data_IF_021764766549
#
_entry.id   IF_021764766549
#
_cell.length_a   1.000
_cell.length_b   1.000
_cell.length_c   1.000
_cell.angle_alpha   90.00
_cell.angle_beta   90.00
_cell.angle_gamma   90.00
#
_symmetry.space_group_name_H-M   'P 1'
#
loop_
_entity.id
_entity.type
_entity.pdbx_description
1 polymer ?
#
# COMPACT_ATOMS: atom_id res chain seq x y z
N UNK A 1 -12.34 4.08 15.31
CA UNK A 1 -11.54 4.96 16.20
C UNK A 1 -10.46 5.55 15.09
N UNK A 2 -10.02 6.48 15.99
CA UNK A 2 -8.60 7.17 15.17
C UNK A 2 -7.63 6.75 14.88
N UNK A 3 -7.09 5.61 15.86
CA UNK A 3 -5.80 5.03 15.71
C UNK A 3 -5.72 4.26 14.54
N UNK A 4 -7.09 2.90 14.46
CA UNK A 4 -7.10 2.22 13.24
C UNK A 4 -7.65 3.17 11.95
N UNK A 5 -8.00 4.31 12.00
CA UNK A 5 -7.86 4.88 11.13
C UNK A 5 -6.73 5.68 10.33
N UNK A 6 -5.79 5.70 11.22
CA UNK A 6 -4.80 6.14 10.85
C UNK A 6 -4.01 5.15 10.19
N UNK A 7 -4.17 3.54 10.66
CA UNK A 7 -2.95 2.34 10.16
C UNK A 7 -3.49 2.62 8.75
N UNK A 8 -5.01 1.97 8.57
CA UNK A 8 -5.51 2.35 6.91
C UNK A 8 -4.99 3.00 6.31
N UNK A 9 -5.31 4.46 6.52
CA UNK A 9 -5.04 5.61 5.56
C UNK A 9 -3.74 5.29 5.02
N UNK A 10 -2.73 5.16 5.51
CA UNK A 10 -1.18 4.87 5.00
C UNK A 10 -1.17 4.10 3.87
N UNK A 11 -2.41 3.07 3.52
CA UNK A 11 -2.36 1.94 2.93
C UNK A 11 -2.60 2.59 1.31
N UNK A 12 -4.07 3.42 1.55
CA UNK A 12 -4.69 4.06 0.35
C UNK A 12 -4.49 5.14 -0.08
N UNK A 13 -4.89 6.10 0.88
CA UNK A 13 -4.55 7.14 0.84
C UNK A 13 -3.77 8.09 -0.09
N UNK A 14 -3.82 8.55 -0.64
CA UNK A 14 -2.89 8.83 -1.91
C UNK A 14 -2.70 7.84 -3.11
N UNK A 15 -2.66 6.61 -3.09
CA UNK A 15 -2.54 6.16 -4.08
C UNK A 15 -3.65 6.18 -5.42
N UNK A 16 -3.68 5.79 -6.86
CA UNK A 16 -4.21 5.85 -7.94
C UNK A 16 -5.78 5.46 -7.69
N UNK A 17 -6.66 6.42 -7.85
CA UNK A 17 -8.21 5.73 -8.23
C UNK A 17 -8.84 5.75 -9.65
N UNK A 18 -8.12 6.10 -10.40
CA UNK A 18 -8.54 6.39 -11.71
C UNK A 18 -7.52 5.06 -12.07
N UNK A 19 -7.89 4.08 -12.38
CA UNK A 19 -7.12 3.38 -13.76
C UNK A 19 -7.98 3.50 -14.20
N UNK A 20 -7.49 3.64 -15.92
CA UNK A 20 -8.35 3.09 -17.35
C UNK A 20 -8.92 2.05 -17.46
N UNK A 21 -10.23 2.46 -18.11
CA UNK A 21 -11.17 1.03 -17.83
C UNK A 21 -10.40 -0.44 -17.96
N UNK A 22 -9.38 -0.92 -19.01
CA UNK A 22 -8.63 -1.48 -19.49
C UNK A 22 -7.17 -1.87 -18.12
N UNK A 23 -7.07 -1.43 -17.64
CA UNK A 23 -6.38 -1.49 -16.02
C UNK A 23 -6.91 -1.83 -14.83
N UNK A 24 -8.16 -1.36 -15.03
CA UNK A 24 -9.46 -2.04 -14.24
C UNK A 24 -9.48 -3.45 -14.28
N UNK A 25 -9.15 -4.25 -15.32
CA UNK A 25 -9.57 -5.53 -15.62
C UNK A 25 -8.27 -6.07 -15.06
N UNK A 26 -6.97 -5.63 -14.85
CA UNK A 26 -6.13 -6.28 -14.64
C UNK A 26 -5.65 -6.61 -12.67
N UNK A 27 -5.99 -7.44 -12.11
CA UNK A 27 -5.98 -7.41 -10.88
C UNK A 27 -4.80 -7.20 -9.82
N UNK A 28 -3.12 -7.85 -10.98
CA UNK A 28 -2.66 -7.59 -10.16
C UNK A 28 -1.86 -6.05 -10.40
N UNK A 29 -2.01 -5.56 -11.12
CA UNK A 29 -1.64 -3.88 -11.51
C UNK A 29 -2.65 -3.07 -10.58
N UNK A 30 -3.96 -3.79 -10.25
CA UNK A 30 -4.68 -2.84 -9.77
C UNK A 30 -4.36 -2.75 -8.24
N UNK A 31 -4.09 -4.04 -7.67
CA UNK A 31 -3.25 -4.02 -6.20
C UNK A 31 -2.13 -3.06 -6.24
N UNK A 32 -0.95 -2.89 -7.40
CA UNK A 32 -0.12 -2.11 -6.90
C UNK A 32 -0.24 -0.91 -7.22
N UNK A 33 -1.21 -0.34 -7.93
CA UNK A 33 -1.51 1.08 -8.26
C UNK A 33 -2.10 1.65 -7.03
N UNK A 34 -3.15 0.84 -6.77
CA UNK A 34 -4.38 1.70 -5.72
C UNK A 34 -3.72 1.25 -4.04
N UNK A 35 -2.61 0.36 -3.76
CA UNK A 35 -1.89 0.22 -2.64
C UNK A 35 -0.75 0.30 -2.21
N UNK A 36 -0.01 0.40 -1.15
CA UNK A 36 0.98 0.16 -0.55
C UNK A 36 1.55 -0.48 0.45
N UNK A 37 2.45 -0.75 0.81
CA UNK A 37 2.90 -1.18 2.41
C UNK A 37 3.67 -0.28 3.37
N UNK A 38 3.64 -0.06 4.81
CA UNK A 38 4.21 0.19 5.25
C UNK A 38 5.71 -0.75 5.35
N UNK A 39 6.99 -0.35 5.78
CA UNK A 39 7.97 -0.52 5.78
C UNK A 39 8.11 -1.65 7.15
N UNK A 40 8.52 -3.17 7.01
CA UNK A 40 8.46 -4.05 8.02
C UNK A 40 9.21 -3.61 8.99
N UNK A 41 9.38 -3.08 10.18
CA UNK A 41 10.19 -3.04 11.30
C UNK A 41 9.73 -3.92 13.00
N UNK A 42 10.02 -4.04 13.52
CA UNK A 42 9.87 -4.38 15.16
C UNK A 42 8.50 -3.41 15.43
N UNK A 43 8.86 -2.43 15.07
CA UNK A 43 8.10 -1.00 16.04
C UNK A 43 6.76 -1.39 14.75
N UNK A 44 6.96 -1.03 13.64
CA UNK A 44 5.71 -0.99 12.46
C UNK A 44 5.00 -2.41 12.46
N UNK A 45 5.42 -3.59 12.91
CA UNK A 45 4.80 -4.61 12.69
C UNK A 45 3.79 -4.66 14.09
N UNK A 46 3.86 -4.45 15.35
CA UNK A 46 3.48 -4.22 16.59
C UNK A 46 2.63 -3.16 16.22
N UNK A 47 3.34 -2.23 15.94
CA UNK A 47 1.99 -1.08 16.07
C UNK A 47 0.99 -0.95 14.69
N UNK A 48 1.02 -1.62 13.76
CA UNK A 48 -0.03 -1.93 12.89
C UNK A 48 -0.91 -2.95 13.38
N UNK A 49 0.02 -3.78 14.14
CA UNK A 49 -0.90 -5.56 14.57
C UNK A 49 -0.87 -6.08 13.04
N UNK A 50 0.60 -6.21 12.26
CA UNK A 50 0.84 -6.82 11.23
C UNK A 50 -0.27 -5.96 9.48
N UNK A 51 -0.68 -5.22 9.50
CA UNK A 51 -1.50 -4.36 8.67
C UNK A 51 -0.64 -3.47 7.65
N UNK A 52 0.45 -3.49 7.67
CA UNK A 52 1.80 -3.33 7.51
C UNK A 52 2.02 -3.60 5.70
N UNK A 53 0.98 -5.18 5.32
CA UNK A 53 1.72 -5.44 4.23
C UNK A 53 0.20 -6.01 3.53
N UNK A 54 -0.30 -4.77 3.22
CA UNK A 54 -1.70 -4.03 2.50
C UNK A 54 -1.17 -5.02 0.76
N UNK A 55 -0.28 -5.04 0.27
CA UNK A 55 -0.15 -5.35 -1.17
C UNK A 55 -0.27 -6.58 -1.00
N UNK A 56 0.08 -7.58 -0.15
CA UNK A 56 0.30 -9.04 0.11
C UNK A 56 -1.06 -9.55 0.19
N UNK A 57 -1.68 -8.68 0.67
CA UNK A 57 -3.04 -8.61 1.85
C UNK A 57 -4.15 -8.97 0.96
N UNK A 58 -3.98 -7.88 -0.19
CA UNK A 58 -4.97 -7.87 -1.66
C UNK A 58 -4.67 -9.08 -2.50
N UNK A 59 -3.55 -9.40 -2.54
CA UNK A 59 -2.79 -10.05 -3.90
C UNK A 59 -3.17 -11.48 -3.08
N UNK A 60 -3.34 -12.09 -1.98
CA UNK A 60 -3.26 -13.11 -1.00
C UNK A 60 -4.29 -13.29 0.09
N UNK A 61 -5.30 -12.63 0.02
CA UNK A 61 -6.31 -12.71 1.42
C UNK A 61 -6.67 -13.55 2.04
N UNK A 62 -6.58 -14.81 1.72
CA UNK A 62 -6.69 -16.10 2.35
C UNK A 62 -5.05 -16.55 2.96
N UNK A 63 -4.31 -15.89 2.65
CA UNK A 63 -2.95 -16.07 3.25
C UNK A 63 -2.81 -15.10 4.67
N UNK A 64 -2.12 -16.31 5.73
CA UNK A 64 -2.26 -16.29 7.13
C UNK A 64 -1.07 -14.64 7.23
N UNK A 65 -1.44 -13.88 8.11
CA UNK A 65 -1.09 -13.07 8.16
C UNK A 65 0.43 -12.60 8.26
N UNK A 66 1.17 -13.97 8.67
CA UNK A 66 2.59 -14.39 9.43
C UNK A 66 3.80 -14.91 8.09
N UNK A 67 2.78 -15.42 7.24
CA UNK A 67 3.28 -15.41 5.74
C UNK A 67 3.33 -14.51 4.87
N UNK A 68 2.90 -13.56 5.00
CA UNK A 68 2.72 -12.10 3.99
C UNK A 68 4.13 -11.97 3.75
N UNK A 69 4.63 -11.70 5.21
CA UNK A 69 6.36 -11.62 4.97
C UNK A 69 6.69 -12.19 4.34
N UNK A 70 6.89 -13.36 3.79
CA UNK A 70 7.77 -14.26 2.61
C UNK A 70 7.21 -13.84 1.58
N UNK A 71 5.77 -14.05 1.17
CA UNK A 71 5.33 -13.32 -0.30
C UNK A 71 5.40 -12.22 -0.30
N UNK A 72 5.80 -11.20 0.19
CA UNK A 72 6.44 -9.47 -0.51
C UNK A 72 7.84 -10.21 -0.72
N UNK A 73 8.63 -10.93 -0.60
CA UNK A 73 9.56 -11.17 -1.04
C UNK A 73 9.76 -11.51 -2.44
N UNK A 74 8.65 -12.85 -2.96
CA UNK A 74 8.15 -13.26 -4.08
C UNK A 74 8.07 -11.99 -4.88
N UNK A 75 6.84 -11.60 -4.42
CA UNK A 75 6.05 -10.41 -4.71
C UNK A 75 7.18 -9.14 -5.51
N UNK A 76 7.79 -8.54 -4.42
CA UNK A 76 8.81 -7.53 -4.85
C UNK A 76 10.18 -7.75 -5.81
N UNK A 77 10.77 -9.43 -5.61
CA UNK A 77 11.35 -10.33 -6.76
C UNK A 77 10.45 -10.09 -8.42
N UNK A 78 9.16 -10.04 -8.31
CA UNK A 78 8.57 -10.51 -9.82
C UNK A 78 8.66 -9.07 -9.93
N UNK A 79 7.99 -8.20 -9.27
CA UNK A 79 7.88 -6.35 -9.37
C UNK A 79 9.53 -5.88 -9.78
N UNK A 80 10.31 -6.34 -9.62
CA UNK A 80 11.55 -5.90 -10.58
C UNK A 80 12.07 -7.03 -11.19
N UNK A 81 12.11 -7.74 -11.72
CA UNK A 81 12.37 -8.81 -13.03
C UNK A 81 11.17 -7.42 -13.94
N UNK A 82 10.28 -7.58 -13.56
CA UNK A 82 9.70 -6.89 -14.51
C UNK A 82 9.17 -5.00 -14.67
N UNK A 83 9.99 -4.55 -13.85
CA UNK A 83 9.77 -3.43 -13.98
C UNK A 83 8.60 -2.49 -13.10
N UNK A 84 7.79 -3.46 -12.55
CA UNK A 84 6.68 -2.64 -11.83
C UNK A 84 7.09 -2.15 -10.41
N UNK A 85 6.54 -0.98 -10.40
CA UNK A 85 6.98 -0.07 -9.21
C UNK A 85 5.97 -1.13 -7.73
N UNK A 86 6.81 -1.26 -6.71
CA UNK A 86 6.39 -2.19 -5.30
C UNK A 86 6.58 -1.04 -4.50
N UNK A 87 5.38 -0.30 -4.07
CA UNK A 87 5.27 0.85 -2.85
C UNK A 87 5.39 0.06 -1.47
N UNK A 88 6.71 -0.27 -1.18
CA UNK A 88 7.00 -0.10 0.01
C UNK A 88 7.89 1.07 0.84
N UNK A 89 7.16 1.87 1.58
CA UNK A 89 7.98 2.70 1.87
C UNK A 89 7.84 3.36 3.54
N UNK A 90 8.32 4.08 3.93
CA UNK A 90 9.07 4.53 6.34
C UNK A 90 7.03 5.13 6.29
N UNK A 91 6.75 4.76 7.60
CA UNK A 91 5.87 5.33 8.06
C UNK A 91 5.22 6.84 8.01
N UNK A 92 6.26 7.52 8.39
CA UNK A 92 6.55 8.65 8.15
C UNK A 92 6.18 9.71 6.86
N UNK A 93 7.08 8.59 5.71
CA UNK A 93 7.16 9.21 4.49
C UNK A 93 5.90 8.75 4.04
N UNK A 94 4.88 7.63 4.48
CA UNK A 94 3.93 7.46 3.67
C UNK A 94 2.62 8.57 4.29
N UNK A 95 2.06 9.08 5.74
CA UNK A 95 1.97 9.94 6.27
C UNK A 95 2.11 11.29 5.35
N UNK A 96 3.19 11.82 5.18
CA UNK A 96 3.88 13.10 4.32
C UNK A 96 2.91 13.06 3.00
N UNK A 97 3.02 11.54 2.13
CA UNK A 97 2.51 11.35 0.94
C UNK A 97 0.90 11.31 0.82
N UNK A 98 0.41 10.82 2.27
CA UNK A 98 -0.93 11.58 2.44
C UNK A 98 -1.36 13.22 2.59
N UNK A 99 -0.74 13.70 3.16
CA UNK A 99 -0.92 14.92 3.75
C UNK A 99 -0.70 15.90 2.31
N UNK A 100 0.64 15.77 1.76
CA UNK A 100 1.04 15.93 0.19
C UNK A 100 0.09 15.94 -0.91
N UNK A 101 -1.19 14.78 -0.96
CA UNK A 101 -2.01 14.56 -1.88
C UNK A 101 -3.71 15.35 -1.55
N UNK A 102 -3.46 15.47 -0.32
CA UNK A 102 -4.64 16.32 0.17
C UNK A 102 -4.92 17.57 -0.03
N UNK A 103 -3.38 18.00 0.31
CA UNK A 103 -3.00 19.77 -0.44
C UNK A 103 -2.99 20.03 -1.85
N UNK A 104 -2.69 18.89 -2.21
CA UNK A 104 -2.64 19.38 -3.79
C UNK A 104 -4.29 19.00 -4.61
N UNK A 105 -4.72 18.02 -3.63
CA UNK A 105 -6.72 18.25 -4.19
C UNK A 105 -7.07 19.44 -3.10
N UNK A 106 -6.42 20.04 -2.70
CA UNK A 106 -6.90 21.20 -2.18
C UNK A 106 -6.81 22.34 -3.09
N UNK A 107 -6.08 22.42 -3.47
CA UNK A 107 -5.68 23.54 -4.32
C UNK A 107 -6.25 23.54 -6.07
N UNK A 108 -6.92 22.15 -6.27
CA UNK A 108 -7.86 22.20 -7.12
C UNK A 108 -9.29 22.12 -7.59
N UNK A 109 -9.55 22.70 -5.83
CA UNK A 109 -11.14 22.86 -5.30
C UNK A 109 -11.46 24.49 -5.08
N UNK A 110 -10.14 25.48 -5.37
CA UNK A 110 -9.89 26.67 -5.00
C UNK A 110 -9.91 27.10 -6.18
#
# INVERSE_FOLDING_TARGET
GFFLGYVFIQSHNGMSVHLDEDLKKDFFTNQMLTTRNIHSTAFNDWFTGGLNKQIEHHLFPNMPRHSLGKAGKYVKAMCDKHRIAYEDVGMIEASCKVVRRLHEIAQYVN
#
